data_IF_873674004902
#
_entry.id   IF_873674004902
#
_cell.length_a   1.000
_cell.length_b   1.000
_cell.length_c   1.000
_cell.angle_alpha   90.00
_cell.angle_beta   90.00
_cell.angle_gamma   90.00
#
_symmetry.space_group_name_H-M   'P 1'
#
loop_
_entity.id
_entity.type
_entity.pdbx_description
1 polymer ?
#
# COMPACT_ATOMS: atom_id res chain seq x y z
N UNK A 1 -42.49 -25.61 -0.01
CA UNK A 1 -41.22 -25.69 0.63
C UNK A 1 -40.14 -25.25 -0.55
N UNK A 2 -38.83 -23.76 0.07
CA UNK A 2 -38.32 -23.50 -1.09
C UNK A 2 -36.93 -24.50 -0.85
N UNK A 3 -36.49 -24.76 -2.02
CA UNK A 3 -35.48 -26.10 -2.28
C UNK A 3 -34.30 -25.47 -1.24
N UNK A 4 -33.25 -26.73 -0.53
CA UNK A 4 -32.04 -26.28 0.33
C UNK A 4 -31.58 -25.43 -0.92
N UNK A 5 -30.77 -24.56 -0.04
CA UNK A 5 -29.56 -23.83 -0.48
C UNK A 5 -28.63 -24.79 -0.96
N UNK A 6 -27.57 -24.51 -1.82
CA UNK A 6 -26.59 -25.98 -1.90
C UNK A 6 -25.16 -24.71 -2.36
N UNK A 7 -25.71 -23.28 -2.51
CA UNK A 7 -24.15 -22.38 -3.41
C UNK A 7 -23.70 -22.29 -1.91
N UNK A 8 -22.33 -22.35 -1.73
CA UNK A 8 -21.35 -21.93 -0.54
C UNK A 8 -20.78 -20.56 -1.37
N UNK A 9 -21.25 -18.94 -0.31
CA UNK A 9 -20.61 -17.37 -0.54
C UNK A 9 -19.36 -17.42 -1.35
N UNK A 10 -19.55 -16.83 -2.17
CA UNK A 10 -18.64 -16.07 -2.95
C UNK A 10 -17.84 -14.54 -2.22
N UNK A 11 -16.69 -14.77 -2.16
CA UNK A 11 -15.74 -13.74 -1.97
C UNK A 11 -15.74 -12.67 -2.97
N UNK A 12 -16.10 -11.97 -3.09
CA UNK A 12 -16.56 -10.52 -4.43
C UNK A 12 -14.83 -10.09 -4.78
N UNK A 13 -14.45 -9.57 -3.58
CA UNK A 13 -13.26 -8.03 -3.50
C UNK A 13 -12.94 -8.17 -2.17
N UNK A 14 -11.90 -7.30 -2.28
CA UNK A 14 -11.09 -7.16 -0.75
C UNK A 14 -10.74 -5.40 -0.55
N UNK A 15 -11.04 -5.03 0.58
CA UNK A 15 -10.30 -3.69 0.13
C UNK A 15 -8.55 -3.12 -0.09
N UNK A 16 -8.14 -4.10 0.18
CA UNK A 16 -6.78 -3.83 -0.12
C UNK A 16 -6.68 -4.95 -1.48
N UNK A 17 -6.13 -4.24 -2.79
CA UNK A 17 -5.83 -5.25 -3.91
C UNK A 17 -4.92 -6.07 -3.30
N UNK A 18 -5.02 -7.46 -4.08
CA UNK A 18 -3.93 -8.37 -3.74
C UNK A 18 -2.31 -7.94 -4.59
N UNK A 19 -1.32 -8.56 -3.74
CA UNK A 19 -0.18 -7.71 -4.40
C UNK A 19 0.24 -6.45 -4.11
N UNK A 20 -0.22 -5.98 -3.57
CA UNK A 20 -0.42 -4.91 -2.52
C UNK A 20 1.29 -4.88 -1.84
N UNK A 21 2.42 -3.31 -1.96
CA UNK A 21 2.99 -3.34 -0.79
C UNK A 21 2.42 -2.92 0.88
N UNK A 22 3.46 -3.53 1.35
CA UNK A 22 2.91 -3.33 3.02
C UNK A 22 4.65 -2.63 3.31
N UNK A 23 4.44 -1.35 3.94
CA UNK A 23 5.57 -0.20 4.20
C UNK A 23 6.31 -1.34 4.89
N UNK A 24 7.26 -1.43 5.37
CA UNK A 24 8.56 -1.71 5.61
C UNK A 24 8.57 -1.75 7.75
N UNK A 25 8.29 -2.57 8.31
CA UNK A 25 8.19 -3.00 9.52
C UNK A 25 7.05 -2.98 9.96
N UNK A 26 5.97 -2.82 9.06
CA UNK A 26 4.48 -3.50 9.60
C UNK A 26 3.96 -5.01 9.32
N UNK A 27 4.19 -5.08 10.60
CA UNK A 27 3.68 -6.76 11.21
C UNK A 27 2.20 -7.07 11.20
N UNK A 28 1.18 -5.92 10.60
CA UNK A 28 -0.24 -6.19 10.80
C UNK A 28 -0.72 -5.26 9.94
N UNK A 29 -1.56 -5.40 9.03
CA UNK A 29 -2.37 -4.79 8.24
C UNK A 29 -4.11 -5.10 8.29
N UNK A 30 -4.67 -4.27 8.50
CA UNK A 30 -6.27 -4.34 8.57
C UNK A 30 -7.08 -4.54 7.48
N UNK A 31 -7.82 -5.34 7.15
CA UNK A 31 -8.46 -5.89 5.56
C UNK A 31 -10.08 -6.00 5.96
N UNK A 32 -10.83 -5.95 4.77
CA UNK A 32 -11.82 -5.97 4.62
C UNK A 32 -12.37 -6.93 3.51
N UNK A 33 -13.37 -8.15 3.52
CA UNK A 33 -13.39 -9.13 2.55
C UNK A 33 -14.66 -8.89 2.90
N UNK A 34 -15.25 -8.64 1.12
CA UNK A 34 -16.11 -8.63 1.32
C UNK A 34 -17.39 -9.91 0.20
N UNK A 35 -18.22 -10.68 0.87
CA UNK A 35 -19.09 -11.36 0.58
C UNK A 35 -20.35 -11.36 0.34
N UNK A 36 -21.00 -12.23 -1.14
CA UNK A 36 -22.31 -12.05 -1.54
C UNK A 36 -23.71 -12.05 -0.87
N UNK A 37 -23.28 -12.74 0.55
CA UNK A 37 -24.33 -13.33 1.18
C UNK A 37 -24.14 -13.31 2.70
N UNK A 38 -24.69 -13.58 3.61
CA UNK A 38 -23.99 -13.73 5.50
C UNK A 38 -23.49 -14.91 5.50
N UNK A 39 -22.27 -14.65 6.11
CA UNK A 39 -21.49 -15.53 6.40
C UNK A 39 -20.43 -15.70 7.39
N UNK A 40 -19.80 -16.92 7.66
CA UNK A 40 -18.85 -16.23 8.71
C UNK A 40 -17.14 -16.58 8.06
N UNK A 41 -16.32 -15.68 8.25
CA UNK A 41 -15.13 -16.31 7.51
C UNK A 41 -14.19 -16.67 8.04
N UNK A 42 -13.50 -17.57 7.89
CA UNK A 42 -11.68 -17.80 8.53
C UNK A 42 -10.84 -16.85 7.33
N UNK A 43 -9.38 -16.78 7.82
CA UNK A 43 -7.77 -16.91 7.25
C UNK A 43 -6.78 -17.92 7.61
N UNK A 44 -5.89 -17.97 6.63
CA UNK A 44 -4.76 -18.56 7.28
C UNK A 44 -3.74 -18.73 6.38
N UNK A 45 -2.42 -18.77 7.02
CA UNK A 45 -1.16 -18.25 6.22
C UNK A 45 -1.38 -19.48 4.75
N UNK A 46 -1.58 -20.50 5.53
CA UNK A 46 -1.46 -21.41 4.36
C UNK A 46 -2.87 -22.20 4.09
N UNK A 47 -2.82 -22.62 2.66
CA UNK A 47 -4.00 -23.57 1.77
C UNK A 47 -4.65 -24.50 2.62
N UNK A 48 -5.79 -24.43 4.28
CA UNK A 48 -6.04 -25.44 4.78
C UNK A 48 -7.60 -25.19 4.84
N UNK A 49 -8.30 -26.49 5.11
CA UNK A 49 -9.65 -26.58 5.46
C UNK A 49 -10.16 -25.51 6.04
N UNK A 50 -11.68 -25.11 5.91
CA UNK A 50 -12.42 -24.06 6.82
C UNK A 50 -12.24 -24.74 8.42
N UNK A 51 -12.40 -25.79 8.78
CA UNK A 51 -12.76 -26.00 10.41
C UNK A 51 -11.15 -26.10 10.56
N UNK A 52 -9.89 -26.14 9.93
CA UNK A 52 -8.88 -26.38 10.74
C UNK A 52 -7.83 -24.53 10.26
N UNK A 53 -8.61 -23.74 9.67
CA UNK A 53 -8.11 -22.51 10.20
C UNK A 53 -8.15 -21.51 11.38
N UNK A 54 -7.56 -21.25 11.73
CA UNK A 54 -6.58 -20.45 13.39
C UNK A 54 -7.35 -19.18 13.24
N UNK A 55 -8.17 -18.69 12.18
CA UNK A 55 -8.06 -17.01 12.78
C UNK A 55 -9.59 -16.83 11.70
N UNK A 56 -10.39 -16.49 12.99
CA UNK A 56 -12.15 -16.07 12.61
C UNK A 56 -11.87 -14.75 12.47
N UNK A 57 -12.65 -14.45 11.28
CA UNK A 57 -13.36 -12.50 10.65
C UNK A 57 -14.61 -12.60 11.58
N UNK A 58 -14.69 -10.84 11.50
CA UNK A 58 -15.81 -10.54 12.64
C UNK A 58 -16.62 -9.89 10.71
N UNK A 59 -17.61 -10.65 10.68
CA UNK A 59 -18.42 -10.56 9.72
C UNK A 59 -20.05 -10.23 10.11
N UNK A 60 -20.38 -8.97 8.87
CA UNK A 60 -21.92 -8.63 9.34
C UNK A 60 -23.14 -9.83 9.07
N UNK A 61 -23.69 -10.09 9.41
CA UNK A 61 -25.30 -11.33 8.86
C UNK A 61 -26.24 -10.46 8.66
N UNK A 62 -26.72 -9.58 9.01
CA UNK A 62 -27.95 -8.66 9.13
C UNK A 62 -28.02 -7.52 7.33
N UNK A 63 -28.85 -8.18 7.14
CA UNK A 63 -29.36 -6.57 5.99
C UNK A 63 -29.07 -5.24 5.85
N UNK A 64 -29.18 -5.03 7.23
CA UNK A 64 -29.07 -3.34 7.64
C UNK A 64 -27.34 -3.31 7.40
N UNK A 65 -26.29 -4.24 7.34
CA UNK A 65 -24.97 -3.64 7.78
C UNK A 65 -24.48 -3.96 6.20
N UNK A 66 -25.27 -4.14 5.28
CA UNK A 66 -24.71 -4.68 3.61
C UNK A 66 -24.19 -2.90 3.21
N UNK A 67 -22.94 -2.68 2.35
CA UNK A 67 -22.47 -1.76 2.08
C UNK A 67 -23.45 -1.32 0.81
N UNK A 68 -22.61 -0.36 0.10
CA UNK A 68 -23.43 0.45 -0.74
C UNK A 68 -23.56 0.19 -2.31
N UNK A 69 -22.62 -1.55 -2.29
CA UNK A 69 -22.61 -2.85 -3.39
C UNK A 69 -23.57 -4.27 -2.77
N UNK A 70 -24.20 -3.73 -1.91
CA UNK A 70 -25.14 -5.37 -1.17
C UNK A 70 -24.01 -6.10 -1.00
N UNK A 71 -23.58 -6.25 -0.16
CA UNK A 71 -22.23 -6.95 -0.27
C UNK A 71 -21.92 -6.92 1.49
N UNK A 72 -21.56 -8.21 2.26
CA UNK A 72 -21.30 -8.53 3.12
C UNK A 72 -19.86 -8.01 3.60
N UNK A 73 -19.60 -7.79 4.62
CA UNK A 73 -17.93 -6.85 5.39
C UNK A 73 -17.74 -8.05 6.00
N UNK A 74 -16.67 -8.60 6.11
CA UNK A 74 -15.84 -9.31 6.84
C UNK A 74 -14.39 -8.73 7.23
N UNK A 75 -14.47 -8.13 8.45
CA UNK A 75 -13.30 -7.50 8.60
C UNK A 75 -12.05 -8.88 9.55
N UNK A 76 -10.91 -8.28 9.38
CA UNK A 76 -9.93 -8.78 9.88
C UNK A 76 -8.46 -7.88 10.03
N UNK A 77 -7.49 -8.22 10.99
CA UNK A 77 -6.35 -7.94 11.15
C UNK A 77 -5.48 -9.22 10.35
N UNK A 78 -4.88 -9.05 9.45
CA UNK A 78 -4.10 -9.76 8.87
C UNK A 78 -2.52 -9.76 9.70
N UNK A 79 -2.08 -10.68 10.40
CA UNK A 79 -0.80 -11.09 10.75
C UNK A 79 0.45 -11.50 10.70
N UNK A 80 1.45 -11.33 11.16
CA UNK A 80 2.30 -11.94 10.55
C UNK A 80 3.15 -12.43 9.41
N UNK A 81 2.86 -10.29 8.61
CA UNK A 81 3.60 -10.34 7.63
C UNK A 81 4.98 -10.08 8.00
N UNK A 82 5.62 -10.51 7.23
CA UNK A 82 7.18 -9.92 7.04
C UNK A 82 7.64 -9.09 5.74
N UNK A 83 8.56 -8.13 6.52
CA UNK A 83 9.39 -7.80 5.31
C UNK A 83 10.04 -8.25 3.78
N UNK A 84 10.24 -7.71 2.92
CA UNK A 84 10.84 -8.17 2.35
C UNK A 84 10.44 -9.99 1.38
N UNK A 85 9.38 -10.38 1.87
CA UNK A 85 8.91 -11.34 1.67
C UNK A 85 7.23 -11.16 0.66
N UNK A 86 7.16 -12.03 0.08
CA UNK A 86 5.63 -12.12 -0.59
C UNK A 86 4.92 -13.07 0.74
N UNK A 87 3.55 -12.63 1.68
CA UNK A 87 3.00 -12.85 2.13
C UNK A 87 1.66 -13.73 2.12
N UNK A 88 1.67 -14.24 2.12
CA UNK A 88 0.32 -15.46 1.56
C UNK A 88 -0.77 -15.71 2.58
N UNK A 89 -2.19 -15.36 2.16
CA UNK A 89 -2.90 -15.66 3.14
C UNK A 89 -4.26 -16.50 2.46
N UNK A 90 -4.85 -17.14 2.89
CA UNK A 90 -6.07 -17.80 2.27
C UNK A 90 -7.27 -17.90 3.07
N UNK A 91 -8.21 -17.68 2.76
CA UNK A 91 -9.85 -17.40 3.18
C UNK A 91 -10.67 -18.04 2.06
N UNK A 92 -12.06 -19.00 3.37
CA UNK A 92 -12.60 -19.96 3.48
C UNK A 92 -14.06 -18.67 4.12
N UNK A 93 -14.86 -18.84 3.50
CA UNK A 93 -16.17 -18.67 4.34
C UNK A 93 -16.97 -20.02 3.99
N UNK A 94 -18.09 -19.86 5.01
CA UNK A 94 -19.30 -20.50 5.67
C UNK A 94 -20.42 -20.00 5.66
N UNK A 95 -21.31 -20.08 4.74
CA UNK A 95 -22.51 -19.29 4.58
C UNK A 95 -24.00 -19.71 5.86
N UNK A 96 -25.21 -19.27 5.57
CA UNK A 96 -26.25 -19.30 6.61
C UNK A 96 -25.74 -19.59 8.08
N UNK A 97 -25.09 -18.31 8.85
CA UNK A 97 -24.43 -18.35 10.46
C UNK A 97 -25.35 -19.01 11.02
N UNK A 98 -26.44 -18.76 10.44
CA UNK A 98 -28.16 -19.19 12.02
C UNK A 98 -28.70 -20.35 11.16
N UNK A 99 -28.22 -21.24 10.62
CA UNK A 99 -28.53 -22.56 10.27
C UNK A 99 -27.71 -23.44 11.10
N UNK A 100 -28.39 -25.37 11.31
CA UNK A 100 -27.31 -25.72 11.89
C UNK A 100 -26.27 -26.03 11.00
N UNK A 101 -24.83 -27.09 11.55
CA UNK A 101 -23.41 -26.86 10.66
C UNK A 101 -23.68 -27.76 9.79
N UNK A 102 -24.56 -28.58 9.76
CA UNK A 102 -24.70 -29.71 8.81
C UNK A 102 -25.09 -29.14 7.38
N UNK A 103 -26.26 -28.14 7.70
CA UNK A 103 -26.96 -27.51 6.23
C UNK A 103 -26.44 -26.10 6.12
N UNK A 104 -24.88 -26.16 6.13
CA UNK A 104 -24.17 -24.92 6.03
C UNK A 104 -23.21 -25.22 4.79
N UNK A 105 -22.95 -24.13 3.36
CA UNK A 105 -22.16 -24.49 2.50
C UNK A 105 -20.27 -23.74 2.56
N UNK A 106 -19.27 -24.31 2.92
CA UNK A 106 -18.22 -24.11 2.87
C UNK A 106 -17.65 -24.00 1.21
N UNK A 107 -16.77 -22.72 1.04
CA UNK A 107 -16.43 -22.44 -0.39
C UNK A 107 -15.13 -24.01 -0.64
N UNK A 108 -15.14 -24.97 -1.87
CA UNK A 108 -14.53 -25.81 -2.00
C UNK A 108 -13.13 -25.46 -2.09
N UNK A 109 -12.98 -24.41 -2.95
CA UNK A 109 -11.60 -23.89 -3.13
C UNK A 109 -11.16 -22.48 -2.18
N UNK A 110 -10.19 -22.13 -1.38
CA UNK A 110 -9.71 -20.99 -0.93
C UNK A 110 -10.06 -19.81 -1.48
N UNK A 111 -10.20 -18.77 -1.39
CA UNK A 111 -9.31 -17.33 -1.90
C UNK A 111 -7.74 -16.88 -1.58
N UNK A 112 -7.41 -17.25 -2.22
CA UNK A 112 -5.89 -16.68 -2.29
C UNK A 112 -5.77 -15.07 -2.60
N UNK A 113 -4.56 -14.57 -1.61
CA UNK A 113 -4.38 -13.32 -1.30
C UNK A 113 -3.14 -12.83 -1.06
N UNK A 114 -2.38 -11.93 -1.66
CA UNK A 114 -0.88 -12.01 -0.99
C UNK A 114 -0.86 -10.60 -0.63
N UNK A 115 0.40 -10.37 0.06
CA UNK A 115 1.12 -8.93 0.37
C UNK A 115 2.50 -8.97 0.20
N UNK A 116 3.00 -8.42 -0.59
CA UNK A 116 4.68 -8.00 -0.57
C UNK A 116 4.73 -6.92 0.41
N UNK A 117 5.56 -7.42 1.29
CA UNK A 117 6.59 -6.55 2.29
C UNK A 117 7.79 -6.50 1.26
N UNK A 118 7.75 -4.71 1.91
CA UNK A 118 8.71 -3.66 1.09
C UNK A 118 9.89 -3.84 2.38
N UNK A 119 10.81 -2.95 2.01
CA UNK A 119 11.93 -3.04 2.42
C UNK A 119 12.42 -0.89 2.39
N UNK A 120 13.34 -0.49 3.16
CA UNK A 120 13.25 1.07 3.66
C UNK A 120 13.62 1.46 2.43
N UNK A 121 12.66 2.99 2.40
CA UNK A 121 13.44 3.49 1.01
C UNK A 121 14.15 4.34 0.97
N UNK A 122 15.34 4.50 0.27
CA UNK A 122 16.57 5.19 -0.14
C UNK A 122 16.93 6.21 -0.97
N UNK A 123 17.11 7.43 -0.61
CA UNK A 123 17.74 8.50 -1.29
C UNK A 123 19.09 8.14 -1.66
N UNK A 124 19.76 7.87 -2.84
CA UNK A 124 21.06 7.60 -2.85
C UNK A 124 22.20 8.63 -3.71
N UNK A 125 21.40 9.85 -4.15
CA UNK A 125 21.85 10.45 -4.97
C UNK A 125 20.53 12.12 -4.31
N UNK A 126 21.75 13.08 -4.62
CA UNK A 126 20.80 14.45 -5.12
C UNK A 126 21.90 15.42 -5.85
N UNK A 127 21.07 16.27 -6.09
CA UNK A 127 22.08 17.37 -7.09
C UNK A 127 21.35 18.54 -7.46
N UNK A 128 22.29 19.57 -7.71
CA UNK A 128 23.60 19.39 -7.97
C UNK A 128 23.87 19.83 -6.85
N UNK A 129 25.21 19.41 -7.09
CA UNK A 129 26.45 19.75 -5.82
C UNK A 129 27.46 20.62 -6.67
N UNK A 130 27.73 21.53 -5.46
CA UNK A 130 28.58 22.51 -5.82
C UNK A 130 28.25 23.99 -6.06
N UNK A 131 28.81 24.58 -7.39
CA UNK A 131 28.48 25.94 -8.19
C UNK A 131 27.72 25.73 -9.03
N UNK A 132 26.67 26.11 -9.44
CA UNK A 132 25.98 26.44 -10.38
C UNK A 132 26.40 27.89 -11.13
N UNK A 133 27.05 27.87 -12.36
CA UNK A 133 27.32 29.17 -12.88
C UNK A 133 26.36 30.03 -14.23
N UNK A 134 26.03 30.87 -14.50
CA UNK A 134 25.69 31.37 -15.61
C UNK A 134 25.93 33.18 -16.18
N UNK A 135 25.83 33.20 -17.16
CA UNK A 135 25.60 34.57 -18.02
C UNK A 135 24.27 35.32 -17.91
N UNK A 136 23.30 34.78 -17.58
CA UNK A 136 21.96 35.85 -17.75
C UNK A 136 21.37 35.82 -15.67
N UNK A 137 20.70 36.70 -15.86
CA UNK A 137 19.94 37.33 -14.69
C UNK A 137 19.69 35.90 -13.69
N UNK A 138 18.98 34.89 -14.20
CA UNK A 138 19.26 33.71 -13.64
C UNK A 138 19.97 32.45 -14.43
N UNK A 139 19.82 31.51 -12.97
CA UNK A 139 20.67 30.11 -14.13
C UNK A 139 19.52 29.10 -14.12
N UNK A 140 19.98 28.52 -15.01
CA UNK A 140 19.05 26.97 -14.83
C UNK A 140 19.51 25.91 -13.84
N UNK A 141 19.21 25.72 -12.83
CA UNK A 141 19.79 24.27 -12.20
C UNK A 141 18.36 22.77 -12.15
N UNK A 142 19.19 22.07 -12.25
CA UNK A 142 18.22 20.91 -12.57
C UNK A 142 18.64 20.02 -10.85
N UNK A 143 16.92 20.74 -10.05
CA UNK A 143 17.52 19.59 -8.89
C UNK A 143 17.30 17.67 -9.53
N UNK A 144 18.22 17.45 -8.83
CA UNK A 144 17.71 16.23 -9.26
C UNK A 144 18.03 14.63 -7.69
N UNK A 145 16.56 13.51 -7.62
CA UNK A 145 17.24 12.68 -6.83
C UNK A 145 17.06 11.79 -7.33
N UNK A 146 17.95 10.77 -7.10
CA UNK A 146 17.64 9.30 -7.26
C UNK A 146 17.26 8.23 -5.97
N UNK A 147 16.53 7.79 -5.78
CA UNK A 147 15.82 6.29 -4.99
C UNK A 147 16.19 5.14 -5.61
N UNK A 148 16.59 4.49 -4.56
CA UNK A 148 16.64 2.49 -4.58
C UNK A 148 15.78 2.29 -3.15
N UNK A 149 15.72 0.83 -3.66
CA UNK A 149 15.33 -0.24 -2.59
C UNK A 149 13.50 0.14 -2.78
N UNK A 150 13.20 0.13 -0.96
CA UNK A 150 11.73 0.78 -1.07
C UNK A 150 10.86 -0.49 -1.14
N UNK A 151 9.69 -0.07 -2.02
CA UNK A 151 8.95 -1.05 -2.37
C UNK A 151 9.12 -0.48 -4.12
N UNK A 152 8.61 -2.02 -4.48
CA UNK A 152 8.75 -1.52 -6.32
C UNK A 152 10.16 -0.66 -6.59
N UNK A 153 11.44 -1.54 -6.11
CA UNK A 153 12.97 -0.98 -6.56
C UNK A 153 13.12 0.22 -6.84
N UNK A 154 12.74 1.17 -5.67
CA UNK A 154 12.79 2.60 -5.71
C UNK A 154 12.10 3.92 -6.62
N UNK A 155 11.14 2.85 -7.27
CA UNK A 155 9.94 3.96 -7.79
C UNK A 155 9.19 4.44 -6.10
N UNK A 156 9.12 6.01 -6.77
CA UNK A 156 8.89 6.74 -6.16
C UNK A 156 7.70 8.18 -6.19
N UNK A 157 7.95 9.17 -5.23
CA UNK A 157 6.92 10.14 -5.97
C UNK A 157 8.20 11.14 -4.47
N UNK A 158 8.41 12.07 -5.32
CA UNK A 158 9.40 12.97 -4.43
C UNK A 158 8.70 14.58 -4.81
N UNK A 159 9.02 14.82 -3.52
CA UNK A 159 9.06 16.39 -3.40
C UNK A 159 10.12 17.56 -3.00
N UNK A 160 10.16 18.36 -2.98
CA UNK A 160 11.03 19.41 -2.87
C UNK A 160 10.09 20.62 -2.15
N UNK A 161 11.10 21.49 -0.82
CA UNK A 161 11.00 22.79 -0.51
C UNK A 161 12.19 23.10 0.28
N UNK A 162 12.11 24.41 -0.34
CA UNK A 162 13.20 25.44 0.41
C UNK A 162 13.03 25.73 1.82
N UNK A 163 12.22 25.92 2.29
CA UNK A 163 12.08 25.80 3.92
C UNK A 163 12.25 24.29 4.88
N UNK A 164 11.66 23.77 3.95
CA UNK A 164 11.18 22.20 5.19
C UNK A 164 10.00 22.18 5.83
N UNK A 165 9.29 23.08 5.98
CA UNK A 165 8.25 23.15 6.63
C UNK A 165 7.15 22.21 6.09
N UNK A 166 6.11 21.77 6.42
CA UNK A 166 4.95 20.77 6.22
C UNK A 166 4.78 21.03 4.95
N UNK A 167 3.90 22.23 5.20
CA UNK A 167 3.19 22.86 4.12
C UNK A 167 3.88 23.48 2.52
N UNK A 168 4.64 23.24 3.18
CA UNK A 168 6.15 24.10 1.56
C UNK A 168 6.72 22.86 0.58
N UNK A 169 6.49 21.43 0.84
CA UNK A 169 6.80 20.70 -0.23
C UNK A 169 5.82 21.17 -1.35
N UNK A 170 6.66 21.05 -2.78
CA UNK A 170 5.77 20.88 -4.56
C UNK A 170 6.25 19.43 -4.71
N UNK A 171 5.35 18.92 -5.32
CA UNK A 171 6.01 17.91 -6.47
C UNK A 171 7.02 18.12 -7.12
N UNK A 172 7.68 17.10 -7.38
CA UNK A 172 8.92 17.41 -8.68
C UNK A 172 8.24 17.08 -9.61
N UNK A 173 8.63 18.11 -10.86
CA UNK A 173 7.63 18.22 -12.20
C UNK A 173 8.10 16.05 -13.18
N UNK A 174 9.00 16.05 -12.44
CA UNK A 174 9.70 14.20 -13.23
C UNK A 174 9.43 14.12 -12.18
N UNK A 175 9.16 12.96 -11.69
CA UNK A 175 8.22 11.70 -10.98
C UNK A 175 7.78 10.36 -11.09
N UNK A 176 7.57 9.50 -9.90
CA UNK A 176 7.17 8.60 -10.32
C UNK A 176 8.15 7.44 -11.15
N UNK A 177 9.17 7.52 -10.58
CA UNK A 177 10.22 6.85 -11.18
C UNK A 177 11.54 6.30 -10.17
N UNK A 178 12.53 5.98 -10.11
CA UNK A 178 13.26 6.07 -9.45
C UNK A 178 14.43 6.93 -9.79
N UNK A 179 14.69 7.98 -11.05
CA UNK A 179 15.04 9.50 -11.03
C UNK A 179 13.66 10.19 -10.81
N UNK A 180 14.08 11.43 -10.26
CA UNK A 180 13.37 12.78 -10.15
C UNK A 180 13.99 13.61 -10.33
N UNK A 181 13.23 14.74 -11.32
CA UNK A 181 13.89 16.18 -11.70
C UNK A 181 13.20 16.95 -11.67
N UNK A 182 13.48 18.46 -10.97
CA UNK A 182 12.66 19.47 -11.25
C UNK A 182 13.74 21.05 -11.77
N UNK A 183 13.77 21.34 -12.62
CA UNK A 183 14.36 22.36 -13.15
C UNK A 183 13.53 23.75 -12.71
N UNK A 184 14.67 24.50 -12.00
CA UNK A 184 14.41 26.03 -11.38
C UNK A 184 15.30 27.08 -11.97
N UNK A 185 14.92 27.97 -12.19
CA UNK A 185 15.53 29.24 -12.70
C UNK A 185 15.88 30.17 -12.06
N UNK A 186 17.12 30.36 -10.84
CA UNK A 186 17.71 30.67 -9.95
C UNK A 186 18.68 31.81 -10.31
N UNK A 187 18.39 33.06 -9.29
CA UNK A 187 19.02 33.92 -9.30
C UNK A 187 20.81 34.04 -8.57
N UNK A 188 21.61 34.23 -8.61
CA UNK A 188 22.96 34.75 -7.58
C UNK A 188 22.44 34.63 -6.38
N UNK A 189 22.97 33.43 -5.67
CA UNK A 189 22.86 33.19 -4.44
C UNK A 189 22.89 31.86 -3.49
N UNK A 190 22.56 31.84 -2.15
CA UNK A 190 23.35 30.11 -1.81
C UNK A 190 21.48 30.27 -1.47
N UNK A 191 21.77 28.30 -1.65
CA UNK A 191 20.00 27.99 -1.56
C UNK A 191 20.17 26.25 -0.90
N UNK A 192 19.16 26.00 -0.55
CA UNK A 192 19.28 25.00 0.89
C UNK A 192 17.62 24.40 0.25
N UNK A 193 17.89 22.97 -0.72
CA UNK A 193 16.37 22.42 -0.70
C UNK A 193 16.43 21.04 -0.20
N UNK A 194 15.22 20.77 0.36
CA UNK A 194 14.85 19.23 1.17
C UNK A 194 14.08 18.97 0.28
N UNK A 195 14.56 17.38 0.50
CA UNK A 195 13.50 16.47 -0.65
C UNK A 195 13.10 15.45 0.31
N UNK A 196 11.77 14.96 0.36
CA UNK A 196 10.53 13.81 0.58
C UNK A 196 10.20 13.50 -0.37
N UNK A 197 10.81 11.43 -0.63
CA UNK A 197 10.12 10.57 -1.45
C UNK A 197 9.44 10.01 -0.70
N UNK A 198 8.66 9.19 -1.27
CA UNK A 198 7.69 8.38 -0.18
C UNK A 198 7.44 7.73 -1.68
N UNK A 199 7.43 5.97 -1.38
CA UNK A 199 6.69 4.95 -2.21
C UNK A 199 5.53 4.10 -2.40
N UNK A 200 5.52 3.08 -3.02
CA UNK A 200 4.06 2.60 -2.89
C UNK A 200 3.67 2.12 -1.74
N UNK A 201 4.93 1.48 -1.07
CA UNK A 201 4.36 0.61 0.15
C UNK A 201 3.99 2.12 1.17
N UNK A 202 4.61 3.34 1.12
CA UNK A 202 4.38 4.13 2.34
C UNK A 202 5.37 4.37 2.89
N UNK A 203 6.68 3.77 2.68
CA UNK A 203 8.20 4.27 3.13
C UNK A 203 8.68 5.99 2.69
N UNK A 204 9.03 6.07 3.52
CA UNK A 204 9.36 7.57 3.29
C UNK A 204 10.68 7.99 3.35
N UNK A 205 11.66 8.41 2.54
CA UNK A 205 13.04 9.33 2.81
C UNK A 205 12.92 10.45 2.16
N UNK A 206 14.36 11.00 3.38
CA UNK A 206 14.54 12.45 3.22
C UNK A 206 15.98 12.59 3.06
N UNK A 207 16.17 13.69 2.31
CA UNK A 207 17.84 14.28 1.81
C UNK A 207 17.63 15.65 1.66
N UNK A 208 18.73 16.50 1.39
CA UNK A 208 18.83 17.60 1.62
C UNK A 208 20.17 18.08 0.91
N UNK A 209 20.38 19.47 -0.17
CA UNK A 209 21.10 19.61 -1.12
C UNK A 209 21.19 20.84 -0.85
N UNK A 210 22.79 21.81 -0.87
CA UNK A 210 23.14 22.66 -0.25
C UNK A 210 24.61 22.97 -1.91
N UNK A 211 23.87 24.80 -2.34
CA UNK A 211 24.36 24.90 -3.62
C UNK A 211 24.80 26.45 -3.94
N UNK A 212 25.16 26.76 -4.44
CA UNK A 212 25.78 28.19 -4.73
C UNK A 212 25.56 28.28 -6.54
N UNK A 213 24.76 29.77 -6.64
CA UNK A 213 24.17 30.40 -8.38
C UNK A 213 25.02 31.70 -7.81
N UNK A 214 26.20 31.67 -9.11
CA UNK A 214 26.96 32.68 -9.73
C UNK A 214 27.12 33.44 -10.74
#
# INVERSE_FOLDING_TARGET
DPSPDTTAPVIMETSIPSDSFVKFGVGSVPLQVYVNEPATCKWSSQNKEYSVMENTMNCATNLTQINARELYTCFTNLTGIKDREENKFFFRCKDQPSKPEEDRNVNVNSYPFNLRGSQPLNIVSVAPNGTATGNTNTVPVNLKVVTDDGANEGVSICSFSSTGLPNSYVLMFETKAVEHTQRLDLTTGNYNYRFRCVDYGGNAAEANVTFSVL
#
